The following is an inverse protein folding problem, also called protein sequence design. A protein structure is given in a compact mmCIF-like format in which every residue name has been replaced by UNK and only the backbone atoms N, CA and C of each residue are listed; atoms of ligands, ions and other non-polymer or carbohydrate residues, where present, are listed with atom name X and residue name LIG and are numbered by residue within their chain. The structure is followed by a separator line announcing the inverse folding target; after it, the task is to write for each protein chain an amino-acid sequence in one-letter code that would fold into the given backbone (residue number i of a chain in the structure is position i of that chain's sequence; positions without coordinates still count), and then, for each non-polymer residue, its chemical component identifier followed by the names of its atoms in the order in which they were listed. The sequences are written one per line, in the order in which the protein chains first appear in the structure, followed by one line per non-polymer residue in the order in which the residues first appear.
data_IF_431644590591
#
_entry.id   IF_431644590591
#
_cell.length_a   1.000
_cell.length_b   1.000
_cell.length_c   1.000
_cell.angle_alpha   90.00
_cell.angle_beta   90.00
_cell.angle_gamma   90.00
#
_symmetry.space_group_name_H-M   'P 1'
#
loop_
_entity.id
_entity.type
_entity.pdbx_description
1 polymer ?
#
# COMPACT_ATOMS: atom_id res chain seq x y z
N UNK A 1 1.11 16.74 1.26
CA UNK A 1 1.69 16.82 0.26
C UNK A 1 1.35 16.41 -1.24
N UNK A 2 1.33 17.74 -2.05
CA UNK A 2 1.52 16.84 -3.43
C UNK A 2 2.43 17.07 -4.02
N UNK A 3 2.54 16.00 -4.82
CA UNK A 3 4.15 16.01 -5.84
C UNK A 3 5.55 15.24 -5.09
N UNK A 4 5.49 14.30 -4.23
CA UNK A 4 6.31 13.29 -3.90
C UNK A 4 5.83 11.99 -4.19
N UNK A 5 7.05 11.18 -4.21
CA UNK A 5 7.11 9.56 -4.34
C UNK A 5 7.36 9.13 -2.82
N UNK A 6 6.97 7.96 -2.64
CA UNK A 6 7.07 7.09 -1.69
C UNK A 6 5.62 7.17 -0.72
N UNK A 7 4.88 8.10 -0.88
CA UNK A 7 3.34 8.51 -0.09
C UNK A 7 2.16 7.58 -0.55
N UNK A 8 1.73 6.83 0.05
CA UNK A 8 0.17 6.51 -0.03
C UNK A 8 -0.93 6.78 1.01
N UNK A 9 -1.97 6.26 0.38
CA UNK A 9 -2.81 6.38 1.21
C UNK A 9 -3.38 4.94 1.29
N UNK A 10 -3.57 4.28 3.08
CA UNK A 10 -4.60 2.76 2.97
C UNK A 10 -6.27 3.28 4.02
N UNK A 11 -6.82 2.44 3.86
CA UNK A 11 -7.53 2.28 4.90
C UNK A 11 -7.59 1.24 5.78
N UNK A 12 -7.40 1.51 7.14
CA UNK A 12 -7.29 0.69 8.09
C UNK A 12 -8.56 0.76 8.97
N UNK A 13 -8.90 -0.27 9.84
CA UNK A 13 -9.39 -0.74 10.61
C UNK A 13 -8.97 -0.59 12.29
N UNK A 14 -9.53 0.76 12.80
CA UNK A 14 -9.78 0.18 14.52
C UNK A 14 -10.77 -0.81 14.54
N UNK A 15 -10.95 -1.75 15.22
CA UNK A 15 -11.95 -2.51 15.17
C UNK A 15 -12.81 -2.82 14.18
N UNK A 16 -14.09 -2.12 13.86
CA UNK A 16 -14.80 -2.11 12.99
C UNK A 16 -14.80 -0.86 12.02
N UNK A 17 -14.05 0.47 12.47
CA UNK A 17 -14.50 1.66 12.25
C UNK A 17 -12.88 1.81 11.12
N UNK A 18 -13.10 1.99 10.14
CA UNK A 18 -12.21 2.48 8.79
C UNK A 18 -11.62 3.87 9.24
N UNK A 19 -10.63 4.02 9.26
CA UNK A 19 -9.33 5.36 9.34
C UNK A 19 -8.35 5.18 8.30
N UNK A 20 -8.56 6.17 7.51
CA UNK A 20 -7.69 6.34 6.59
C UNK A 20 -6.23 6.76 7.19
N UNK A 21 -5.23 6.52 6.59
CA UNK A 21 -3.96 6.59 7.29
C UNK A 21 -2.53 6.64 5.82
N UNK A 22 -2.03 7.71 6.75
CA UNK A 22 -0.55 7.94 5.44
C UNK A 22 0.46 6.59 5.33
N UNK A 23 1.06 5.88 4.21
CA UNK A 23 2.31 5.36 4.71
C UNK A 23 3.22 6.33 3.79
N UNK A 24 4.74 6.12 4.43
CA UNK A 24 5.54 6.80 4.04
C UNK A 24 6.81 5.99 3.79
N UNK A 25 7.24 5.88 2.54
CA UNK A 25 8.10 5.16 2.51
C UNK A 25 9.51 6.04 1.43
N UNK A 26 10.33 5.40 2.47
CA UNK A 26 11.88 6.46 1.64
C UNK A 26 12.65 4.91 1.25
N UNK A 27 13.52 5.28 0.41
CA UNK A 27 14.38 4.84 -0.70
C UNK A 27 15.88 4.97 -0.91
N UNK A 28 16.78 4.79 -0.04
CA UNK A 28 18.35 5.40 -0.64
C UNK A 28 19.29 4.84 -1.07
N UNK A 29 19.89 4.83 -2.10
CA UNK A 29 21.02 3.76 -2.62
C UNK A 29 21.80 3.34 -1.30
N UNK A 30 22.01 2.37 -0.66
CA UNK A 30 23.98 2.36 0.21
C UNK A 30 24.55 2.55 0.03
N UNK A 31 24.89 3.73 0.70
CA UNK A 31 26.39 4.13 0.26
C UNK A 31 27.78 2.84 0.76
N UNK A 32 27.20 2.16 2.34
CA UNK A 32 28.61 0.97 2.28
C UNK A 32 27.53 -0.17 3.43
N UNK A 33 28.26 -0.84 3.55
CA UNK A 33 27.86 -1.97 4.13
C UNK A 33 26.37 -2.52 3.75
N UNK A 34 25.74 -3.21 4.83
CA UNK A 34 24.44 -4.39 4.78
C UNK A 34 23.90 -2.69 4.80
N UNK A 35 22.18 -3.02 3.82
CA UNK A 35 21.36 -1.98 3.76
C UNK A 35 20.49 -1.83 4.91
N UNK A 36 20.15 -0.32 5.19
CA UNK A 36 18.96 -0.51 6.78
C UNK A 36 18.01 -0.37 6.31
N UNK A 37 17.65 -1.23 7.18
CA UNK A 37 15.78 -1.07 6.90
C UNK A 37 15.43 -0.88 8.45
N UNK A 38 14.17 -0.03 8.21
CA UNK A 38 13.45 0.30 9.51
C UNK A 38 11.84 0.85 9.17
N UNK A 39 10.75 0.56 10.24
CA UNK A 39 9.81 0.28 9.99
C UNK A 39 9.32 0.88 11.16
N UNK A 40 8.62 2.34 11.32
CA UNK A 40 7.76 2.91 12.32
C UNK A 40 6.38 2.57 12.05
N UNK A 41 5.54 2.14 13.02
CA UNK A 41 4.08 1.79 13.07
C UNK A 41 3.85 1.04 12.13
N UNK A 42 4.73 0.37 11.58
CA UNK A 42 4.13 -0.68 10.83
C UNK A 42 5.15 -2.30 11.21
N UNK A 43 4.64 -3.68 10.88
CA UNK A 43 5.74 -4.73 11.10
C UNK A 43 6.43 -4.44 10.82
N UNK A 44 8.25 -4.54 11.13
CA UNK A 44 8.94 -5.00 10.39
C UNK A 44 9.10 -6.17 9.53
N UNK A 45 9.17 -6.83 10.45
CA UNK A 45 9.26 -8.63 9.51
C UNK A 45 8.39 -8.41 8.16
N UNK A 46 6.85 -7.84 8.69
CA UNK A 46 5.85 -7.89 7.27
C UNK A 46 6.50 -6.96 5.99
N UNK A 47 7.10 -5.50 6.73
CA UNK A 47 7.96 -4.89 5.34
C UNK A 47 8.91 -5.31 4.56
N UNK A 48 9.70 -6.23 5.30
CA UNK A 48 10.90 -7.16 4.81
C UNK A 48 10.25 -8.06 3.94
N UNK A 49 9.42 -8.77 4.32
CA UNK A 49 8.86 -9.63 3.50
C UNK A 49 8.13 -9.19 2.35
N UNK A 50 7.28 -8.16 2.31
CA UNK A 50 6.95 -7.54 1.34
C UNK A 50 8.20 -6.42 0.10
N UNK A 51 8.93 -6.34 0.86
CA UNK A 51 10.50 -5.70 -0.04
C UNK A 51 10.87 -7.45 -1.22
N UNK A 52 10.67 -8.25 -0.42
CA UNK A 52 11.25 -9.70 -1.12
C UNK A 52 10.32 -9.69 -1.97
N UNK A 53 8.94 -9.65 -2.19
CA UNK A 53 7.60 -9.75 -2.94
C UNK A 53 7.99 -8.88 -4.01
N UNK A 54 8.28 -7.64 -3.85
CA UNK A 54 8.54 -6.76 -4.92
C UNK A 54 10.03 -6.94 -5.91
N UNK A 55 11.11 -7.64 -4.86
CA UNK A 55 11.94 -7.82 -5.63
C UNK A 55 12.02 -9.32 -6.37
N UNK A 56 11.48 -10.46 -5.91
CA UNK A 56 11.13 -11.53 -6.98
C UNK A 56 10.08 -11.37 -7.50
N UNK A 57 8.76 -10.71 -7.65
CA UNK A 57 7.49 -11.04 -8.42
C UNK A 57 7.54 -9.45 -9.38
N UNK A 58 8.15 -8.39 -8.76
CA UNK A 58 8.27 -7.47 -9.89
C UNK A 58 9.29 -6.83 -10.16
N UNK A 59 10.38 -7.64 -9.86
CA UNK A 59 12.14 -7.26 -10.52
C UNK A 59 12.59 -5.90 -9.61
N UNK A 60 12.30 -5.54 -8.78
CA UNK A 60 12.81 -4.49 -8.45
C UNK A 60 14.10 -4.67 -7.75
N UNK A 61 15.41 -4.43 -7.68
CA UNK A 61 16.32 -4.57 -7.10
C UNK A 61 16.57 -3.87 -5.90
N UNK A 62 15.87 -4.15 -5.06
CA UNK A 62 16.00 -3.31 -3.55
C UNK A 62 17.03 -3.95 -2.36
N UNK A 63 17.79 -5.07 -2.72
CA UNK A 63 19.32 -4.98 -2.11
C UNK A 63 20.05 -4.23 -1.48
N UNK A 64 20.11 -3.63 -2.37
CA UNK A 64 21.23 -1.87 -2.37
C UNK A 64 20.48 -0.88 -1.86
N UNK A 65 19.45 -0.93 -1.27
CA UNK A 65 18.61 0.47 -0.76
C UNK A 65 18.38 0.46 0.56
N UNK A 66 19.05 1.43 1.13
CA UNK A 66 18.34 1.77 2.51
C UNK A 66 16.75 1.80 2.33
N UNK A 67 15.94 1.46 3.38
CA UNK A 67 14.50 1.77 3.67
C UNK A 67 14.25 1.93 4.47
N UNK A 68 13.47 3.00 4.61
CA UNK A 68 12.10 3.41 5.48
C UNK A 68 11.32 3.81 5.42
N UNK A 69 10.55 2.91 6.62
CA UNK A 69 8.81 3.10 6.15
C UNK A 69 8.07 3.03 7.65
N UNK A 70 6.98 4.89 7.65
CA UNK A 70 6.91 5.09 8.27
C UNK A 70 5.05 5.28 8.01
N UNK A 71 4.40 4.91 9.12
CA UNK A 71 2.89 5.06 9.27
C UNK A 71 2.60 6.62 9.94
N UNK A 72 2.04 7.37 9.16
CA UNK A 72 1.95 8.78 9.55
C UNK A 72 1.32 9.09 10.85
N UNK A 73 1.09 9.87 11.58
CA UNK A 73 0.33 9.91 12.96
C UNK A 73 0.46 9.57 14.12
N UNK A 74 1.71 8.53 14.11
CA UNK A 74 1.81 7.51 15.46
C UNK A 74 1.13 6.21 15.59
N UNK A 75 0.40 5.60 14.54
CA UNK A 75 -0.79 4.62 14.05
C UNK A 75 -0.09 3.52 13.98
N UNK A 76 -0.26 2.06 14.70
CA UNK A 76 0.42 0.75 14.39
C UNK A 76 -0.89 0.17 13.20
N UNK A 77 -0.24 -0.24 12.40
CA UNK A 77 -0.98 -0.87 11.33
C UNK A 77 -0.96 -2.16 11.86
N UNK A 78 -1.55 -3.02 12.56
CA UNK A 78 -1.89 -4.37 13.02
C UNK A 78 -2.61 -5.01 12.22
N UNK A 79 -2.65 -5.08 10.57
CA UNK A 79 -3.75 -6.05 9.64
C UNK A 79 -3.00 -5.89 8.08
N UNK A 80 -3.28 -7.19 7.73
CA UNK A 80 -3.02 -7.68 6.64
C UNK A 80 -3.52 -6.20 5.23
N UNK A 81 -4.52 -5.74 5.29
CA UNK A 81 -4.91 -5.12 4.58
C UNK A 81 -4.48 -3.78 3.77
N UNK A 82 -3.01 -3.37 4.90
CA UNK A 82 -2.33 -2.46 4.48
C UNK A 82 -1.26 -2.98 3.96
N UNK A 83 -0.90 -4.05 3.15
CA UNK A 83 0.06 -4.58 2.32
C UNK A 83 0.23 -3.81 1.02
N UNK A 84 -0.27 -3.96 0.49
CA UNK A 84 -0.81 -3.19 -0.65
C UNK A 84 0.10 -1.57 -0.91
N UNK A 85 -0.50 -1.19 0.31
CA UNK A 85 -0.15 0.30 0.32
C UNK A 85 1.52 0.53 0.77
N UNK A 86 1.86 -0.42 1.34
CA UNK A 86 3.35 -0.73 2.04
C UNK A 86 3.85 -0.92 0.79
N UNK A 87 3.64 -2.04 -0.06
CA UNK A 87 4.22 -2.35 -1.30
C UNK A 87 4.38 -0.53 -2.30
N UNK A 88 2.94 -0.34 -2.51
CA UNK A 88 2.95 1.15 -3.38
C UNK A 88 3.90 2.28 -3.24
N UNK A 89 4.23 2.10 -1.71
CA UNK A 89 5.05 3.62 -1.25
C UNK A 89 6.25 3.10 -1.37
N UNK A 90 6.64 1.67 -1.45
CA UNK A 90 7.71 1.34 -1.51
C UNK A 90 8.57 1.61 -3.01
N UNK A 91 7.67 1.08 -3.89
CA UNK A 91 7.55 0.92 -4.91
C UNK A 91 7.75 2.44 -5.55
N UNK A 92 6.86 3.21 -5.24
CA UNK A 92 6.79 4.82 -5.85
C UNK A 92 8.28 5.27 -5.45
N UNK A 93 8.31 4.93 -3.63
CA UNK A 93 9.77 5.73 -4.00
C UNK A 93 10.99 5.61 -4.41
N UNK A 94 11.22 4.09 -4.96
CA UNK A 94 12.41 3.54 -5.45
C UNK A 94 12.01 3.53 -7.09
N UNK A 95 10.90 4.38 -7.36
CA UNK A 95 11.12 4.21 -8.61
C UNK A 95 10.91 6.28 -9.11
N UNK A 96 10.80 6.28 -8.10
CA UNK A 96 10.94 8.21 -7.96
C UNK A 96 9.48 8.81 -8.57
N UNK A 97 8.46 8.09 -8.33
CA UNK A 97 7.07 8.58 -9.29
C UNK A 97 6.03 8.98 -8.07
N UNK A 98 5.37 9.67 -7.68
CA UNK A 98 4.31 10.07 -7.51
C UNK A 98 2.70 8.96 -7.15
N UNK A 99 2.24 8.64 -6.21
CA UNK A 99 1.10 7.99 -6.49
C UNK A 99 0.26 9.26 -6.12
N UNK A 100 -1.39 9.28 -7.14
CA UNK A 100 -1.90 10.31 -7.29
C UNK A 100 -2.82 10.41 -5.68
N UNK A 101 -2.64 11.16 -4.80
CA UNK A 101 -3.25 11.46 -3.20
C UNK A 101 -4.55 11.51 -3.18
N UNK A 102 -5.63 11.50 -4.71
CA UNK A 102 -7.16 11.00 -4.46
C UNK A 102 -7.05 9.29 -4.08
N UNK A 103 -6.05 8.74 -4.42
CA UNK A 103 -6.20 7.16 -4.30
C UNK A 103 -6.03 6.86 -3.00
N UNK A 104 -6.85 5.38 -2.66
CA UNK A 104 -6.83 4.76 -1.40
C UNK A 104 -6.25 3.44 -2.12
N UNK A 105 -5.47 3.06 -1.27
CA UNK A 105 -4.98 1.09 -1.49
C UNK A 105 -5.06 0.96 -0.63
N UNK A 106 -5.73 -0.74 -0.35
CA UNK A 106 -5.87 -1.75 0.32
C UNK A 106 -5.93 -2.98 -0.12
N UNK A 107 -5.53 -4.14 0.18
CA UNK A 107 -4.91 -5.17 0.27
C UNK A 107 -4.17 -6.30 0.76
N UNK A 108 -4.31 -7.53 0.99
CA UNK A 108 -3.40 -8.26 1.36
C UNK A 108 -2.34 -8.91 0.51
N UNK A 109 -1.19 -9.18 0.43
CA UNK A 109 -0.17 -9.47 -0.49
C UNK A 109 0.10 -10.78 -0.25
N UNK A 110 -0.11 -11.58 -0.91
CA UNK A 110 0.83 -12.92 -0.61
C UNK A 110 2.03 -13.49 -1.50
N UNK A 111 2.86 -14.08 -0.99
CA UNK A 111 4.52 -14.56 -1.31
C UNK A 111 4.50 -14.53 -2.70
N UNK A 112 3.17 -14.59 -3.52
CA UNK A 112 3.54 -15.33 -5.25
C UNK A 112 3.06 -14.24 -5.84
N UNK A 113 2.86 -13.15 -5.04
CA UNK A 113 2.49 -11.32 -5.59
C UNK A 113 0.84 -11.26 -5.56
N UNK A 114 0.12 -12.29 -5.29
CA UNK A 114 -1.53 -12.05 -5.85
C UNK A 114 -2.28 -11.14 -4.09
N UNK A 115 -2.86 -10.23 -4.58
CA UNK A 115 -3.39 -9.66 -3.60
C UNK A 115 -4.85 -10.46 -3.36
N UNK A 116 -4.92 -10.76 -2.12
CA UNK A 116 -6.07 -11.42 -1.54
C UNK A 116 -7.37 -10.54 -0.69
N UNK A 117 -8.30 -10.78 -0.74
CA UNK A 117 -9.18 -10.27 -0.38
C UNK A 117 -9.24 -9.78 0.82
N UNK A 118 -9.93 -8.75 1.36
CA UNK A 118 -9.70 -8.07 2.75
C UNK A 118 -11.61 -8.08 3.71
N UNK A 119 -11.24 -8.05 4.92
CA UNK A 119 -12.77 -7.77 5.54
C UNK A 119 -13.11 -6.26 5.59
N UNK A 120 -14.44 -5.93 5.32
CA UNK A 120 -14.87 -5.21 5.58
C UNK A 120 -14.36 -3.97 4.51
N UNK A 121 -14.43 -3.92 3.23
CA UNK A 121 -13.99 -3.20 2.04
C UNK A 121 -15.08 -2.35 1.86
N UNK A 122 -16.54 -2.72 1.81
CA UNK A 122 -17.31 -1.37 1.55
C UNK A 122 -17.31 -0.23 2.46
N UNK A 123 -17.26 -0.39 3.78
CA UNK A 123 -17.21 0.59 4.70
C UNK A 123 -15.52 1.52 4.53
N UNK A 124 -14.57 0.28 3.89
CA UNK A 124 -13.19 1.33 3.73
C UNK A 124 -13.56 2.20 2.10
N UNK A 125 -14.06 1.52 1.12
CA UNK A 125 -14.64 2.77 0.54
C UNK A 125 -15.35 3.67 0.12
N UNK A 126 -16.07 3.62 1.45
CA UNK A 126 -17.37 4.33 1.79
C UNK A 126 -16.69 5.34 2.89
N UNK A 127 -15.93 5.25 3.47
CA UNK A 127 -14.75 6.14 4.56
C UNK A 127 -14.25 6.84 3.42
N UNK A 128 -13.06 6.42 2.83
CA UNK A 128 -12.69 7.11 1.57
C UNK A 128 -13.13 8.40 1.13
N UNK A 129 -14.47 7.40 0.26
CA UNK A 129 -15.34 8.53 -0.18
C UNK A 129 -15.86 9.85 0.40
N UNK A 130 -16.30 9.49 2.27
CA UNK A 130 -16.62 10.62 2.65
C UNK A 130 -15.36 11.31 2.96
N UNK A 131 -14.33 11.21 2.94
CA UNK A 131 -12.80 12.11 2.88
C UNK A 131 -12.87 12.70 2.15
N UNK A 132 -13.30 12.33 0.47
CA UNK A 132 -13.11 13.24 -0.67
C UNK A 132 -11.67 12.42 -1.66
N UNK A 133 -11.47 11.40 -1.08
CA UNK A 133 -10.76 10.59 -2.22
C UNK A 133 -11.75 10.25 -3.30
N UNK A 134 -11.12 10.22 -4.68
CA UNK A 134 -11.54 9.81 -5.48
C UNK A 134 -11.37 8.41 -6.31
N UNK A 135 -9.98 7.50 -5.62
CA UNK A 135 -9.98 6.32 -6.49
C UNK A 135 -9.50 5.09 -5.61
N UNK A 136 -10.04 4.15 -5.30
CA UNK A 136 -10.18 2.86 -4.63
C UNK A 136 -9.26 2.07 -5.44
N UNK A 137 -7.81 1.70 -4.84
CA UNK A 137 -7.38 0.39 -5.83
C UNK A 137 -7.78 -0.94 -4.79
N UNK A 138 -8.41 -2.20 -4.66
CA UNK A 138 -8.39 -3.08 -4.10
C UNK A 138 -8.19 -4.36 -4.48
N UNK A 139 -8.50 -5.39 -3.42
CA UNK A 139 -8.56 -7.00 -4.20
C UNK A 139 -9.60 -7.41 -5.09
N UNK A 140 -9.21 -7.79 -6.40
CA UNK A 140 -10.30 -8.31 -7.51
C UNK A 140 -11.61 -9.24 -6.81
N UNK A 141 -11.59 -10.06 -6.03
CA UNK A 141 -12.23 -10.87 -5.02
C UNK A 141 -13.02 -9.68 -4.39
N UNK A 142 -12.41 -8.62 -3.92
CA UNK A 142 -13.59 -7.92 -2.91
C UNK A 142 -14.19 -7.20 -4.02
N UNK A 143 -13.67 -6.47 -5.09
CA UNK A 143 -14.17 -5.82 -6.00
C UNK A 143 -15.62 -6.35 -7.05
N UNK A 144 -15.24 -8.07 -6.98
CA UNK A 144 -16.15 -8.94 -8.03
C UNK A 144 -17.65 -8.84 -6.76
N UNK A 145 -17.20 -8.80 -5.44
CA UNK A 145 -18.57 -9.09 -4.84
C UNK A 145 -19.19 -7.96 -3.86
N UNK A 146 -18.61 -7.05 -4.44
CA UNK A 146 -19.55 -5.35 -4.41
C UNK A 146 -20.99 -5.53 -4.55
N UNK A 147 -21.95 -5.03 -3.63
CA UNK A 147 -23.46 -5.63 -3.63
C UNK A 147 -23.97 -3.73 -4.32
N UNK A 148 -22.74 -2.92 -4.17
CA UNK A 148 -23.70 -1.45 -4.59
C UNK A 148 -22.44 -0.58 -5.13
N UNK A 149 -23.03 0.44 -6.73
CA UNK A 149 -22.10 1.01 -6.91
C UNK A 149 -21.55 1.97 -5.80
N UNK A 150 -20.07 1.91 -5.98
CA UNK A 150 -19.19 2.91 -5.40
C UNK A 150 -19.37 4.34 -5.32
N UNK A 151 -19.08 5.15 -4.68
CA UNK A 151 -19.14 6.91 -5.03
C UNK A 151 -18.02 6.95 -5.68
N UNK A 152 -16.63 6.67 -5.12
CA UNK A 152 -16.22 6.64 -6.14
C UNK A 152 -14.85 5.33 -7.23
N UNK A 153 -13.97 6.02 -7.94
CA UNK A 153 -13.75 4.96 -9.20
C UNK A 153 -13.12 4.09 -8.35
N UNK A 154 -13.25 2.75 -8.22
CA UNK A 154 -12.75 1.51 -7.93
C UNK A 154 -11.82 0.47 -8.95
N UNK A 155 -10.90 0.20 -8.99
CA UNK A 155 -10.02 -0.84 -9.89
C UNK A 155 -10.05 -1.72 -8.29
N UNK A 156 -10.11 -3.52 -9.04
CA UNK A 156 -9.92 -4.76 -8.62
C UNK A 156 -8.80 -5.24 -9.16
N UNK A 157 -7.57 -5.61 -8.65
CA UNK A 157 -6.14 -6.22 -8.99
C UNK A 157 -6.26 -7.38 -8.35
N UNK A 158 -5.87 -7.95 -9.36
CA UNK A 158 -5.25 -9.93 -8.99
C UNK A 158 -3.94 -9.57 -7.98
N UNK A 159 -2.82 -8.72 -8.78
CA UNK A 159 -1.36 -9.09 -8.30
C UNK A 159 -1.07 -7.76 -8.08
N UNK A 160 0.49 -7.46 -6.98
CA UNK A 160 0.99 -6.28 -6.93
C UNK A 160 1.46 -5.66 -8.70
N UNK A 161 1.48 -6.43 -9.56
CA UNK A 161 2.30 -5.94 -10.85
C UNK A 161 1.24 -5.20 -11.65
N UNK A 162 0.04 -5.52 -11.51
CA UNK A 162 -1.36 -5.33 -11.76
C UNK A 162 -1.65 -3.88 -11.30
N UNK A 163 -2.03 -3.72 -9.70
CA UNK A 163 -1.99 -2.56 -8.75
C UNK A 163 -0.93 -1.57 -9.37
N UNK A 164 0.49 -2.16 -9.59
CA UNK A 164 1.53 -1.16 -9.43
C UNK A 164 1.10 -0.10 -10.81
N UNK A 165 1.23 -0.75 -12.02
CA UNK A 165 0.39 -0.55 -13.36
C UNK A 165 -0.32 0.40 -13.53
N UNK A 166 -1.38 0.91 -12.55
CA UNK A 166 -2.53 1.56 -12.00
C UNK A 166 -1.85 2.46 -11.59
N UNK A 167 -1.11 2.74 -10.77
CA UNK A 167 -0.87 3.67 -9.74
C UNK A 167 0.56 4.55 -10.00
N UNK A 168 1.33 3.75 -10.89
CA UNK A 168 2.89 4.37 -11.18
C UNK A 168 3.23 4.08 -12.14
#
# INVERSE_FOLDING_TARGET
MKGVSGSTVIASLEGTRPMLVEVQALLSYTSFGVPRRTATGADYNRVVLLMAVLEKRVGLQLQNYDSYVNVVGGIKLNEPSSDLGIIAAIASSYRDKEIDGGTVIIGEVGLAGEVRAVNFIEKRINEAAKLGFTKCVIPYNNYKNLKDDPKIKVYGVKSVEEALNIII
#
